data_IF_279352397524
#
_entry.id   IF_279352397524
#
_cell.length_a   1.000
_cell.length_b   1.000
_cell.length_c   1.000
_cell.angle_alpha   90.00
_cell.angle_beta   90.00
_cell.angle_gamma   90.00
#
_symmetry.space_group_name_H-M   'P 1'
#
loop_
_entity.id
_entity.type
_entity.pdbx_description
1 polymer ?
#
# COMPACT_ATOMS: atom_id res chain seq x y z
N UNK A 1 -0.23 -4.09 -21.53
CA UNK A 1 0.58 -3.69 -21.01
C UNK A 1 0.47 -2.02 -20.94
N UNK A 2 0.33 -1.06 -20.19
CA UNK A 2 0.38 0.08 -19.85
C UNK A 2 1.93 0.73 -18.99
N UNK A 3 2.86 1.65 -19.51
CA UNK A 3 3.65 2.00 -18.65
C UNK A 3 3.40 3.28 -18.59
N UNK A 4 3.29 3.99 -17.10
CA UNK A 4 3.13 5.91 -16.89
C UNK A 4 4.54 5.93 -16.06
N UNK A 5 4.50 7.26 -16.51
CA UNK A 5 5.97 7.50 -16.19
C UNK A 5 5.13 9.08 -15.23
N UNK A 6 5.29 8.93 -13.92
CA UNK A 6 5.23 9.86 -12.80
C UNK A 6 3.64 10.76 -13.05
N UNK A 7 2.85 9.64 -12.74
CA UNK A 7 1.40 10.10 -13.29
C UNK A 7 0.58 10.75 -12.17
N UNK A 8 1.34 10.99 -11.01
CA UNK A 8 0.53 12.14 -9.96
C UNK A 8 1.41 13.55 -9.67
N UNK A 9 2.45 13.63 -10.94
CA UNK A 9 3.39 14.98 -10.93
C UNK A 9 1.71 16.27 -10.98
N UNK A 10 1.92 17.21 -10.09
CA UNK A 10 0.80 18.24 -10.10
C UNK A 10 -0.57 17.64 -9.58
N UNK A 11 -0.78 16.55 -9.12
CA UNK A 11 -1.67 15.97 -9.14
C UNK A 11 -2.27 16.50 -7.56
N UNK A 12 -3.41 17.18 -7.09
CA UNK A 12 -4.20 17.10 -5.65
C UNK A 12 -4.78 15.73 -4.74
N UNK A 13 -4.09 15.31 -3.52
CA UNK A 13 -3.77 14.02 -3.23
C UNK A 13 -5.19 13.78 -3.54
N UNK A 14 -6.50 14.17 -3.92
CA UNK A 14 -7.78 13.84 -4.17
C UNK A 14 -7.96 13.12 -5.49
N UNK A 15 -7.20 13.78 -6.50
CA UNK A 15 -6.73 13.79 -7.78
C UNK A 15 -6.11 12.14 -7.81
N UNK A 16 -5.33 12.19 -7.13
CA UNK A 16 -3.78 10.70 -6.94
C UNK A 16 -5.21 9.84 -6.35
N UNK A 17 -5.97 10.04 -5.76
CA UNK A 17 -6.88 8.80 -5.33
C UNK A 17 -7.59 8.58 -5.97
N UNK A 18 -8.10 9.35 -7.26
CA UNK A 18 -9.20 9.00 -8.61
C UNK A 18 -8.29 8.30 -9.39
N UNK A 19 -6.94 8.72 -10.01
CA UNK A 19 -6.44 7.99 -10.88
C UNK A 19 -6.38 6.94 -10.17
N UNK A 20 -6.05 6.05 -9.06
CA UNK A 20 -5.69 5.07 -8.21
C UNK A 20 -6.50 4.40 -8.86
N UNK A 21 -7.63 4.08 -8.20
CA UNK A 21 -9.52 3.54 -9.41
C UNK A 21 -9.22 3.21 -10.34
N UNK A 22 -8.70 4.79 -11.39
CA UNK A 22 -8.54 4.16 -12.44
C UNK A 22 -7.83 3.04 -13.34
N UNK A 23 -6.59 3.25 -12.94
CA UNK A 23 -5.39 2.10 -12.71
C UNK A 23 -5.74 0.90 -12.26
N UNK A 24 -6.42 0.85 -10.84
CA UNK A 24 -7.23 -0.60 -10.21
C UNK A 24 -7.76 -1.40 -11.48
N UNK A 25 -8.70 -0.10 -11.81
CA UNK A 25 -9.92 -0.90 -12.50
C UNK A 25 -9.35 -1.47 -14.19
N UNK A 26 -7.72 -0.78 -14.67
CA UNK A 26 -6.98 -1.24 -15.57
C UNK A 26 -6.54 -2.67 -15.48
N UNK A 27 -5.86 -2.82 -14.14
CA UNK A 27 -5.44 -4.18 -13.72
C UNK A 27 -6.63 -4.83 -13.41
N UNK A 28 -7.65 -5.03 -13.02
CA UNK A 28 -8.46 -5.54 -12.58
C UNK A 28 -9.39 -6.13 -14.43
N UNK A 29 -9.04 -5.49 -15.01
CA UNK A 29 -9.46 -5.55 -16.50
C UNK A 29 -8.45 -6.68 -17.30
N UNK A 30 -7.42 -7.43 -16.19
CA UNK A 30 -6.34 -8.28 -17.10
C UNK A 30 -4.99 -7.67 -17.43
N UNK A 31 -4.86 -6.14 -17.63
CA UNK A 31 -4.04 -5.71 -18.04
C UNK A 31 -2.70 -5.22 -16.80
N UNK A 32 -1.71 -5.41 -17.09
CA UNK A 32 -0.07 -5.09 -16.36
C UNK A 32 -0.09 -3.74 -16.57
N UNK A 33 -0.01 -2.69 -15.40
CA UNK A 33 0.17 -1.35 -15.57
C UNK A 33 1.47 -1.47 -14.69
N UNK A 34 2.44 -0.72 -15.63
CA UNK A 34 3.65 -0.34 -14.95
C UNK A 34 4.03 1.22 -14.34
N UNK A 35 4.17 1.51 -13.20
CA UNK A 35 4.55 3.23 -12.74
C UNK A 35 5.53 3.30 -12.83
N UNK A 36 6.09 4.75 -12.78
CA UNK A 36 7.60 4.98 -11.94
C UNK A 36 6.87 5.86 -11.49
N UNK A 37 6.99 6.01 -9.79
CA UNK A 37 5.96 6.96 -8.96
C UNK A 37 7.43 7.22 -7.88
N UNK A 38 7.30 8.23 -7.38
CA UNK A 38 7.64 8.48 -5.74
C UNK A 38 6.38 9.09 -4.92
N UNK A 39 5.02 9.25 -5.19
CA UNK A 39 4.11 9.28 -3.88
C UNK A 39 3.97 8.29 -3.45
N UNK A 40 4.17 8.22 -2.45
CA UNK A 40 3.77 6.76 -1.28
C UNK A 40 2.57 6.47 -1.49
N UNK A 41 1.88 7.34 -1.46
CA UNK A 41 0.12 6.65 -1.64
C UNK A 41 -0.11 5.98 -2.69
N UNK A 42 0.64 6.08 -3.74
CA UNK A 42 1.25 4.83 -5.24
C UNK A 42 1.27 4.09 -4.53
N UNK A 43 2.49 4.22 -4.22
CA UNK A 43 3.67 3.02 -4.05
C UNK A 43 3.04 1.65 -3.02
N UNK A 44 2.34 2.52 -2.06
CA UNK A 44 1.78 1.41 -0.96
C UNK A 44 0.48 1.15 -1.51
N UNK A 45 -0.06 0.69 -2.05
CA UNK A 45 -1.07 0.32 -2.66
C UNK A 45 -0.86 -0.46 -4.39
N UNK A 46 -0.05 -0.38 -4.42
CA UNK A 46 0.98 -1.51 -5.39
C UNK A 46 1.04 -3.05 -5.40
N UNK A 47 0.46 -3.93 -5.78
CA UNK A 47 0.68 -5.47 -6.32
C UNK A 47 2.37 -5.65 -5.82
N UNK A 48 2.87 -4.91 -6.41
CA UNK A 48 4.33 -5.31 -6.29
C UNK A 48 5.63 -3.84 -6.52
N UNK A 49 6.55 -3.49 -5.75
CA UNK A 49 7.36 -2.65 -5.92
C UNK A 49 8.52 -3.04 -6.61
N UNK A 50 9.61 -2.06 -7.42
CA UNK A 50 11.05 -2.75 -7.24
C UNK A 50 11.63 -1.20 -7.24
N UNK A 51 12.30 -1.52 -5.75
CA UNK A 51 12.96 -0.18 -5.61
C UNK A 51 14.21 -0.01 -6.48
N UNK A 52 14.87 1.05 -6.69
CA UNK A 52 16.05 1.34 -7.71
C UNK A 52 17.03 2.56 -6.44
N UNK A 53 18.29 2.01 -7.09
CA UNK A 53 19.17 2.85 -5.65
C UNK A 53 20.44 2.36 -5.64
N UNK A 54 21.26 2.36 -4.47
CA UNK A 54 20.97 3.10 -3.42
C UNK A 54 20.62 4.03 -3.67
N UNK A 55 21.91 5.44 -4.87
CA UNK A 55 21.69 6.99 -4.67
C UNK A 55 21.21 6.80 -6.21
N UNK A 56 21.16 8.22 -6.37
CA UNK A 56 21.23 8.39 -7.71
C UNK A 56 22.60 8.72 -8.63
N UNK A 57 22.21 8.88 -9.73
CA UNK A 57 23.15 8.89 -11.19
C UNK A 57 24.02 7.87 -10.61
N UNK A 58 25.86 7.69 -10.77
CA UNK A 58 27.06 7.07 -10.96
C UNK A 58 26.63 5.92 -9.66
N UNK A 59 26.04 6.05 -8.51
CA UNK A 59 25.89 5.36 -7.15
C UNK A 59 24.66 4.48 -7.15
N UNK A 60 23.79 4.63 -8.83
CA UNK A 60 22.51 4.15 -8.67
C UNK A 60 22.44 2.63 -9.77
N UNK A 61 21.57 2.31 -10.06
CA UNK A 61 21.10 1.54 -10.71
C UNK A 61 21.11 0.18 -10.74
N UNK A 62 21.13 -0.11 -9.52
CA UNK A 62 20.80 -1.46 -8.77
C UNK A 62 19.09 -1.57 -8.52
N UNK A 63 18.73 -2.94 -7.90
CA UNK A 63 17.76 -3.39 -7.53
C UNK A 63 17.80 -3.63 -6.00
N UNK A 64 17.57 -2.73 -5.33
CA UNK A 64 18.07 -2.26 -3.94
C UNK A 64 16.95 -3.35 -2.93
N UNK A 65 15.57 -3.30 -3.28
CA UNK A 65 14.71 -4.34 -2.84
C UNK A 65 13.12 -4.20 -3.99
N UNK A 66 13.04 -5.79 -3.97
CA UNK A 66 11.95 -6.11 -4.85
C UNK A 66 10.91 -7.05 -3.74
N UNK A 67 9.27 -6.45 -4.17
CA UNK A 67 8.47 -7.59 -3.39
C UNK A 67 7.03 -6.85 -3.40
N UNK A 68 6.44 -7.28 -2.21
CA UNK A 68 4.83 -6.24 -2.11
C UNK A 68 5.71 -5.23 -1.27
N UNK A 69 4.58 -3.71 -1.34
CA UNK A 69 5.09 -2.92 -0.24
C UNK A 69 5.37 -3.17 1.15
N UNK A 70 4.58 -4.18 1.98
CA UNK A 70 5.27 -4.70 3.23
C UNK A 70 6.91 -5.32 3.08
N UNK A 71 7.09 -6.25 2.32
CA UNK A 71 8.20 -6.45 2.09
C UNK A 71 9.49 -5.59 1.70
N UNK A 72 9.10 -4.37 1.04
CA UNK A 72 10.33 -3.73 0.27
C UNK A 72 10.66 -2.56 1.66
N UNK A 73 9.43 -2.53 2.90
CA UNK A 73 9.24 -1.63 3.96
C UNK A 73 10.27 -2.22 5.15
N UNK A 74 10.38 -3.86 4.95
CA UNK A 74 11.63 -4.34 5.74
C UNK A 74 12.94 -4.19 4.98
N UNK A 75 13.44 -3.70 4.24
CA UNK A 75 14.58 -3.69 3.66
C UNK A 75 14.92 -2.21 3.85
N UNK A 76 16.27 -2.40 5.03
CA UNK A 76 16.90 -1.51 5.69
C UNK A 76 17.90 -0.35 4.48
N UNK A 77 18.00 -1.35 3.84
CA UNK A 77 18.91 -0.31 2.46
C UNK A 77 17.46 0.34 1.41
N UNK A 78 16.79 0.09 1.60
CA UNK A 78 15.74 0.42 0.76
C UNK A 78 15.16 1.78 1.62
N UNK A 79 15.55 3.16 0.91
CA UNK A 79 15.08 4.73 0.58
C UNK A 79 13.65 4.84 1.23
N UNK A 80 12.79 4.02 0.14
CA UNK A 80 11.82 3.91 0.11
C UNK A 80 10.98 3.04 0.72
N UNK A 81 11.70 1.75 1.49
CA UNK A 81 11.00 0.97 2.49
C UNK A 81 10.36 2.06 3.57
N UNK A 82 12.36 2.49 4.18
CA UNK A 82 11.70 3.40 5.46
C UNK A 82 11.08 4.58 5.63
N UNK A 83 10.84 5.10 4.36
CA UNK A 83 9.34 6.24 4.21
C UNK A 83 8.63 5.58 4.32
N UNK A 84 8.05 4.12 3.31
CA UNK A 84 6.34 3.28 3.72
C UNK A 84 6.54 2.35 4.68
N UNK A 85 7.35 2.07 5.64
CA UNK A 85 6.87 1.48 6.45
C UNK A 85 6.15 1.94 8.17
N UNK A 86 6.40 3.48 7.97
CA UNK A 86 4.99 4.25 8.87
C UNK A 86 3.88 4.37 8.10
N UNK A 87 3.79 4.21 7.09
CA UNK A 87 2.34 4.28 6.13
C UNK A 87 1.79 3.64 6.72
N UNK A 88 2.09 2.15 6.52
CA UNK A 88 1.67 0.38 6.70
C UNK A 88 1.43 0.55 7.91
N UNK A 89 2.26 0.84 8.72
CA UNK A 89 1.92 0.56 10.90
C UNK A 89 0.67 0.99 10.76
N UNK A 90 0.49 2.28 10.24
CA UNK A 90 -0.89 3.26 10.62
C UNK A 90 -2.13 2.86 10.13
N UNK A 91 -1.92 1.78 9.26
CA UNK A 91 -3.67 1.28 8.78
C UNK A 91 -3.54 0.09 9.58
N UNK A 92 -3.45 -1.03 10.43
CA UNK A 92 -3.42 -1.62 11.17
C UNK A 92 -4.45 -1.14 12.08
N UNK A 93 -5.48 -1.00 12.21
CA UNK A 93 -6.65 -0.90 13.32
C UNK A 93 -7.02 -1.88 13.41
N UNK A 94 -6.99 -1.50 14.68
CA UNK A 94 -7.06 -3.09 16.04
C UNK A 94 -8.00 -4.09 15.46
N UNK A 95 -8.00 -5.45 15.51
CA UNK A 95 -9.21 -6.14 15.54
C UNK A 95 -10.28 -5.76 16.61
N UNK A 96 -12.00 -5.77 16.03
CA UNK A 96 -12.66 -4.93 17.16
C UNK A 96 -12.95 -6.12 17.42
N UNK A 97 -12.54 -5.84 18.84
CA UNK A 97 -13.11 -6.98 19.76
C UNK A 97 -14.42 -7.35 20.18
N UNK A 98 -14.84 -8.67 19.41
CA UNK A 98 -16.38 -8.57 19.71
C UNK A 98 -17.46 -8.40 20.47
N UNK A 99 -18.62 -8.04 20.03
CA UNK A 99 -19.93 -7.77 20.58
C UNK A 99 -19.83 -8.51 22.28
N UNK A 100 -19.47 -8.77 23.19
CA UNK A 100 -19.90 -9.21 24.11
C UNK A 100 -21.51 -9.59 24.01
N UNK A 101 -22.12 -10.84 23.89
CA UNK A 101 -23.63 -11.02 23.88
C UNK A 101 -23.99 -10.94 25.26
N UNK A 102 -24.47 -10.30 25.96
CA UNK A 102 -25.27 -10.54 26.91
C UNK A 102 -26.24 -11.50 27.45
N UNK A 103 -25.60 -12.42 27.81
CA UNK A 103 -26.50 -13.93 27.95
C UNK A 103 -28.00 -13.83 28.84
N UNK A 104 -29.32 -13.66 28.13
CA UNK A 104 -30.27 -13.63 28.87
C UNK A 104 -30.33 -14.16 30.15
N UNK A 105 -30.39 -14.16 31.19
CA UNK A 105 -30.99 -15.10 32.20
C UNK A 105 -32.47 -15.23 32.08
N UNK A 106 -33.14 -16.45 32.01
CA UNK A 106 -34.03 -17.01 31.94
C UNK A 106 -34.28 -17.34 33.21
N UNK A 107 -35.65 -16.83 33.61
CA UNK A 107 -35.94 -16.45 34.91
C UNK A 107 -37.47 -17.49 34.91
N UNK A 108 -37.35 -18.88 34.84
CA UNK A 108 -38.23 -19.97 34.81
C UNK A 108 -38.59 -20.36 36.20
N UNK A 109 -40.13 -19.50 37.30
CA UNK A 109 -40.26 -20.01 38.65
C UNK A 109 -40.48 -21.49 38.35
N UNK A 110 -40.17 -21.55 39.72
CA UNK A 110 -41.06 -23.07 40.47
C UNK A 110 -41.42 -22.71 41.93
N UNK A 111 -42.43 -22.85 42.54
CA UNK A 111 -42.67 -23.20 44.18
C UNK A 111 -42.54 -22.32 44.95
#
# INVERSE_FOLDING_TARGET
VYILDEPTTGLHFHDVARLLEVLERLADAGNTVITIEHNLDVIKCADWVIDLGPEGGDRGGEIVAMGTPEQVAEVEASHTGRFLAPMLSRQRVAPTNGVKKKKAKSARGSR
#
